data_IF_558143396578
#
_entry.id   IF_558143396578
#
_cell.length_a   1.000
_cell.length_b   1.000
_cell.length_c   1.000
_cell.angle_alpha   90.00
_cell.angle_beta   90.00
_cell.angle_gamma   90.00
#
_symmetry.space_group_name_H-M   'P 1'
#
loop_
_entity.id
_entity.type
_entity.pdbx_description
1 polymer ?
#
# COMPACT_ATOMS: atom_id res chain seq x y z
N UNK A 1 16.99 72.80 6.33
CA UNK A 1 17.16 72.09 7.41
C UNK A 1 16.20 70.58 7.10
N UNK A 2 16.87 69.92 6.63
CA UNK A 2 16.27 67.89 5.98
C UNK A 2 16.81 66.71 5.57
N UNK A 3 18.34 67.28 5.60
CA UNK A 3 19.21 66.31 4.88
C UNK A 3 19.31 64.95 5.21
N UNK A 4 19.11 64.98 6.53
CA UNK A 4 19.21 63.36 6.73
C UNK A 4 18.23 62.37 6.41
N UNK A 5 17.38 63.00 6.24
CA UNK A 5 15.82 62.24 5.71
C UNK A 5 16.19 61.31 4.41
N UNK A 6 16.53 62.14 3.91
CA UNK A 6 16.91 61.54 2.04
C UNK A 6 17.64 60.37 2.38
N UNK A 7 18.81 60.53 3.52
CA UNK A 7 19.71 60.03 3.23
C UNK A 7 19.49 58.28 3.76
N UNK A 8 18.41 58.54 5.01
CA UNK A 8 17.93 57.55 5.44
C UNK A 8 16.85 56.48 4.32
N UNK A 9 16.17 57.08 3.64
CA UNK A 9 15.15 56.62 2.73
C UNK A 9 16.21 56.47 1.75
N UNK A 10 17.42 56.76 1.19
CA UNK A 10 18.13 56.17 -0.02
C UNK A 10 18.90 54.93 0.74
N UNK A 11 19.39 54.48 2.10
CA UNK A 11 19.65 53.78 2.57
C UNK A 11 19.09 52.70 2.45
N UNK A 12 17.87 52.90 3.17
CA UNK A 12 16.61 51.72 3.18
C UNK A 12 15.97 51.03 1.75
N UNK A 13 16.15 51.92 1.12
CA UNK A 13 16.03 51.65 -0.54
C UNK A 13 16.92 50.03 -0.91
N UNK A 14 18.12 50.73 -0.71
CA UNK A 14 19.61 49.95 -0.65
C UNK A 14 19.05 48.95 -0.30
N UNK A 15 18.99 49.07 1.34
CA UNK A 15 18.77 47.38 1.97
C UNK A 15 17.55 46.59 1.14
N UNK A 16 16.38 47.02 1.06
CA UNK A 16 15.53 46.84 0.66
C UNK A 16 15.74 46.21 -0.57
N UNK A 17 16.54 46.46 -1.57
CA UNK A 17 16.85 46.10 -2.83
C UNK A 17 18.14 44.87 -2.32
N UNK A 18 19.11 44.79 -1.60
CA UNK A 18 19.81 43.73 -1.17
C UNK A 18 18.94 42.80 -1.16
N UNK A 19 18.18 42.98 -0.04
CA UNK A 19 17.39 42.31 0.65
C UNK A 19 16.48 41.08 -0.10
N UNK A 20 15.46 41.77 -1.51
CA UNK A 20 15.27 41.01 -2.49
C UNK A 20 15.90 40.30 -2.87
N UNK A 21 17.60 40.67 -3.69
CA UNK A 21 18.32 39.59 -4.36
C UNK A 21 18.36 38.92 -3.52
N UNK A 22 18.89 38.77 -2.17
CA UNK A 22 18.89 38.03 -1.18
C UNK A 22 17.65 36.67 -1.11
N UNK A 23 16.67 36.93 -1.19
CA UNK A 23 15.33 36.13 -1.21
C UNK A 23 15.29 35.34 -2.92
N UNK A 24 15.47 36.52 -3.79
CA UNK A 24 15.52 35.98 -5.03
C UNK A 24 16.95 34.49 -5.18
N UNK A 25 18.07 34.26 -4.88
CA UNK A 25 19.10 33.59 -4.39
C UNK A 25 18.83 32.80 -3.94
N UNK A 26 18.03 32.54 -2.54
CA UNK A 26 17.79 31.79 -1.75
C UNK A 26 16.35 31.30 -2.17
N UNK A 27 15.22 31.62 -3.34
CA UNK A 27 14.46 30.94 -3.58
C UNK A 27 15.04 29.96 -4.52
N UNK A 28 15.84 30.39 -5.47
CA UNK A 28 16.22 30.03 -6.62
C UNK A 28 17.42 28.14 -6.42
N UNK A 29 17.88 28.58 -4.84
CA UNK A 29 18.79 27.53 -4.30
C UNK A 29 17.72 26.20 -3.83
N UNK A 30 16.65 26.97 -3.54
CA UNK A 30 15.68 25.87 -2.35
C UNK A 30 15.20 25.01 -3.88
N UNK A 31 14.24 26.14 -4.69
CA UNK A 31 13.65 25.22 -6.21
C UNK A 31 14.76 23.95 -6.63
N UNK A 32 16.36 24.39 -6.81
CA UNK A 32 17.31 23.34 -7.20
C UNK A 32 17.27 21.74 -6.43
N UNK A 33 17.50 22.49 -5.23
CA UNK A 33 17.36 21.25 -4.24
C UNK A 33 16.47 20.40 -3.83
N UNK A 34 15.02 20.80 -4.04
CA UNK A 34 13.95 20.70 -4.18
C UNK A 34 14.06 19.58 -5.00
N UNK A 35 14.00 20.00 -5.88
CA UNK A 35 14.03 19.12 -7.25
C UNK A 35 15.10 18.24 -7.48
N UNK A 36 16.57 18.39 -7.24
CA UNK A 36 17.26 17.47 -6.63
C UNK A 36 17.02 16.17 -6.22
N UNK A 37 16.43 16.58 -4.80
CA UNK A 37 16.16 15.88 -4.06
C UNK A 37 15.15 14.82 -4.33
N UNK A 38 13.89 15.54 -4.89
CA UNK A 38 12.50 14.66 -5.66
C UNK A 38 13.13 13.87 -6.42
N UNK A 39 13.81 13.85 -7.72
CA UNK A 39 14.71 12.91 -8.62
C UNK A 39 15.67 12.06 -8.14
N UNK A 40 16.47 12.63 -7.02
CA UNK A 40 16.73 11.63 -6.42
C UNK A 40 16.15 10.33 -5.60
N UNK A 41 15.07 10.72 -5.15
CA UNK A 41 13.99 9.49 -4.27
C UNK A 41 13.51 9.12 -4.93
N UNK A 42 12.97 9.47 -6.30
CA UNK A 42 12.42 8.55 -7.46
C UNK A 42 13.14 7.42 -8.04
N UNK A 43 14.86 7.97 -8.21
CA UNK A 43 15.46 6.69 -8.80
C UNK A 43 15.78 5.93 -7.79
N UNK A 44 15.91 6.46 -6.35
CA UNK A 44 16.32 5.64 -5.04
C UNK A 44 15.25 4.79 -4.92
N UNK A 45 13.54 4.95 -4.82
CA UNK A 45 13.09 4.36 -5.05
C UNK A 45 12.30 2.95 -6.18
N UNK A 46 12.96 3.71 -7.17
CA UNK A 46 13.01 2.52 -8.30
C UNK A 46 14.22 1.28 -8.10
N UNK A 47 15.19 1.76 -7.54
CA UNK A 47 16.36 1.30 -6.98
C UNK A 47 15.64 -0.29 -6.10
N UNK A 48 15.56 0.42 -5.01
CA UNK A 48 14.58 -0.43 -3.59
C UNK A 48 13.42 -1.37 -4.74
N UNK A 49 12.71 -1.29 -5.37
CA UNK A 49 11.57 -1.83 -5.82
C UNK A 49 12.41 -2.89 -6.78
N UNK A 50 13.52 -3.03 -7.56
CA UNK A 50 14.07 -3.81 -8.40
C UNK A 50 14.92 -4.42 -7.24
N UNK A 51 15.17 -4.29 -5.60
CA UNK A 51 16.65 -5.24 -5.43
C UNK A 51 15.66 -6.32 -4.51
N UNK A 52 14.17 -5.19 -4.31
CA UNK A 52 13.28 -6.58 -3.56
C UNK A 52 12.59 -8.01 -4.90
N UNK A 53 12.01 -7.34 -6.14
CA UNK A 53 11.91 -8.38 -7.19
C UNK A 53 12.84 -9.49 -7.09
N UNK A 54 14.33 -9.02 -7.43
CA UNK A 54 15.35 -9.61 -7.72
C UNK A 54 15.66 -10.81 -6.54
N UNK A 55 15.22 -10.44 -4.95
CA UNK A 55 15.67 -11.35 -3.86
C UNK A 55 14.69 -11.92 -4.10
N UNK A 56 13.50 -11.45 -4.19
CA UNK A 56 11.95 -13.17 -4.40
C UNK A 56 12.01 -13.82 -5.72
N UNK A 57 13.11 -13.29 -6.94
CA UNK A 57 12.90 -14.23 -8.02
C UNK A 57 14.61 -14.96 -7.73
N UNK A 58 15.53 -14.90 -6.76
CA UNK A 58 16.61 -15.37 -6.40
C UNK A 58 16.58 -16.38 -5.16
N UNK A 59 14.85 -15.96 -4.51
CA UNK A 59 14.22 -17.06 -3.23
C UNK A 59 13.54 -18.24 -4.02
N UNK A 60 12.83 -18.07 -4.85
CA UNK A 60 12.00 -18.74 -5.90
C UNK A 60 13.26 -19.77 -6.47
N UNK A 61 13.93 -18.92 -6.79
CA UNK A 61 14.75 -19.98 -8.28
C UNK A 61 15.52 -21.21 -6.81
N UNK A 62 16.19 -20.49 -5.84
CA UNK A 62 17.03 -21.07 -4.98
C UNK A 62 16.01 -22.60 -4.39
N UNK A 63 14.58 -22.11 -3.97
CA UNK A 63 13.54 -23.09 -3.95
C UNK A 63 13.24 -24.13 -5.33
N UNK A 64 13.11 -23.80 -6.21
CA UNK A 64 12.88 -24.33 -7.23
C UNK A 64 14.33 -25.36 -6.74
N UNK A 65 15.66 -25.53 -7.12
CA UNK A 65 16.61 -25.87 -7.22
C UNK A 65 16.92 -26.62 -6.39
N UNK A 66 15.66 -26.77 -4.66
CA UNK A 66 16.23 -27.82 -4.01
C UNK A 66 15.49 -29.03 -3.64
N UNK A 67 16.11 -29.60 -3.47
CA UNK A 67 15.34 -31.40 -2.78
C UNK A 67 14.01 -31.05 -2.37
N UNK A 68 13.11 -30.00 -1.70
CA UNK A 68 12.37 -29.74 -0.85
C UNK A 68 11.33 -29.35 -1.86
N UNK A 69 11.76 -28.61 -3.56
CA UNK A 69 10.36 -28.39 -4.45
C UNK A 69 10.54 -29.74 -4.82
N UNK A 70 11.10 -30.45 -4.99
CA UNK A 70 11.22 -32.17 -5.71
C UNK A 70 10.35 -32.91 -4.94
N UNK A 71 10.22 -32.97 -3.36
CA UNK A 71 9.73 -33.72 -2.58
C UNK A 71 8.03 -32.74 -2.99
N UNK A 72 8.14 -31.68 -3.02
CA UNK A 72 6.43 -31.06 -2.67
C UNK A 72 5.74 -31.20 -3.98
N UNK A 73 6.44 -31.39 -4.96
CA UNK A 73 5.76 -31.60 -6.40
C UNK A 73 5.48 -33.31 -6.45
N UNK A 74 6.50 -33.90 -5.98
CA UNK A 74 6.65 -35.49 -5.36
C UNK A 74 5.21 -35.81 -5.12
N UNK A 75 4.94 -35.55 -3.65
CA UNK A 75 4.06 -36.02 -2.62
C UNK A 75 2.44 -34.63 -3.20
N UNK A 76 2.72 -33.94 -3.66
CA UNK A 76 1.24 -32.80 -3.92
C UNK A 76 0.95 -33.18 -5.71
N UNK A 77 1.53 -33.30 -6.66
CA UNK A 77 1.19 -33.37 -7.94
C UNK A 77 1.44 -34.93 -8.72
N UNK A 78 2.52 -34.92 -8.30
CA UNK A 78 2.91 -36.69 -8.89
C UNK A 78 2.25 -37.84 -7.92
N UNK A 79 1.81 -37.44 -6.80
CA UNK A 79 1.00 -38.38 -6.18
C UNK A 79 2.30 -39.67 -5.62
N UNK A 80 3.90 -39.53 -5.45
CA UNK A 80 4.40 -40.34 -5.28
C UNK A 80 4.37 -40.42 -4.10
N UNK A 81 4.51 -42.00 -3.23
CA UNK A 81 4.62 -42.51 -1.62
C UNK A 81 6.52 -42.69 -1.75
N UNK A 82 7.41 -42.12 -0.88
CA UNK A 82 8.65 -42.49 0.09
C UNK A 82 8.04 -44.21 0.60
N UNK A 83 9.57 -44.85 0.19
CA UNK A 83 9.31 -46.49 0.98
C UNK A 83 9.45 -46.33 2.55
N UNK A 84 8.07 -46.95 2.70
CA UNK A 84 7.51 -46.84 4.14
C UNK A 84 5.86 -46.14 4.16
N UNK A 85 5.96 -45.32 3.10
CA UNK A 85 4.59 -44.52 3.69
C UNK A 85 3.70 -45.76 3.19
N UNK A 86 2.27 -45.38 3.78
CA UNK A 86 1.33 -45.76 3.41
C UNK A 86 -0.39 -44.93 3.10
N UNK A 87 -0.43 -45.20 1.70
CA UNK A 87 -1.19 -44.58 1.02
C UNK A 87 -2.60 -44.70 1.16
N UNK A 88 -3.33 -43.67 1.52
CA UNK A 88 -4.78 -43.85 1.61
C UNK A 88 -5.66 -42.78 0.80
N UNK A 89 -6.33 -43.64 -0.17
CA UNK A 89 -7.40 -43.21 -1.05
C UNK A 89 -8.55 -43.50 -0.44
N UNK A 90 -9.23 -42.56 0.05
CA UNK A 90 -10.45 -42.04 0.36
C UNK A 90 -11.58 -42.67 -0.28
N UNK A 91 -12.25 -43.62 0.18
CA UNK A 91 -13.22 -43.75 -1.04
C UNK A 91 -14.87 -43.27 -0.54
N UNK A 92 -15.50 -42.41 -0.96
CA UNK A 92 -16.54 -41.83 -0.95
C UNK A 92 -17.38 -42.67 -0.18
N UNK A 93 -17.55 -42.53 0.75
CA UNK A 93 -18.87 -43.34 1.41
C UNK A 93 -20.44 -43.40 0.52
N UNK A 94 -20.67 -44.69 0.56
CA UNK A 94 -22.01 -44.87 -0.15
C UNK A 94 -23.34 -44.15 0.29
N UNK A 95 -23.36 -43.95 1.69
CA UNK A 95 -24.37 -43.17 2.11
C UNK A 95 -23.91 -42.02 2.39
N UNK A 96 -24.11 -41.30 1.94
CA UNK A 96 -23.48 -39.73 2.10
C UNK A 96 -24.89 -39.09 3.03
N UNK A 97 -25.43 -39.10 4.21
CA UNK A 97 -26.04 -38.53 5.04
C UNK A 97 -26.46 -37.25 4.39
N UNK A 98 -27.18 -36.60 3.75
CA UNK A 98 -27.26 -35.54 3.54
C UNK A 98 -28.06 -34.42 4.37
N UNK A 99 -26.81 -33.79 5.31
CA UNK A 99 -27.26 -33.16 5.99
C UNK A 99 -28.20 -32.23 5.54
N UNK A 100 -29.54 -31.54 6.88
CA UNK A 100 -30.76 -31.17 5.92
C UNK A 100 -29.94 -29.49 5.68
N UNK A 101 -30.03 -28.74 4.22
CA UNK A 101 -29.66 -28.09 4.30
C UNK A 101 -30.63 -26.58 5.27
N UNK A 102 -29.84 -26.05 6.17
CA UNK A 102 -30.85 -24.86 6.86
C UNK A 102 -31.67 -24.22 6.33
N UNK A 103 -32.73 -24.10 6.43
CA UNK A 103 -33.92 -22.80 5.73
C UNK A 103 -33.39 -21.72 6.45
N UNK A 104 -33.49 -21.15 4.90
CA UNK A 104 -32.86 -19.62 5.34
C UNK A 104 -34.16 -18.70 6.58
N UNK A 105 -33.39 -18.14 7.26
CA UNK A 105 -33.90 -17.50 8.14
C UNK A 105 -34.74 -16.42 7.59
N UNK A 106 -35.75 -16.06 7.65
CA UNK A 106 -36.81 -14.73 7.39
C UNK A 106 -35.49 -13.59 7.49
N UNK A 107 -35.19 -12.54 6.47
CA UNK A 107 -34.48 -11.67 6.13
C UNK A 107 -35.83 -10.44 6.89
N UNK A 108 -35.11 -9.96 7.61
CA UNK A 108 -35.87 -8.76 7.98
C UNK A 108 -36.39 -7.76 7.16
N UNK A 109 -37.54 -7.38 6.60
CA UNK A 109 -37.07 -6.13 5.55
C UNK A 109 -36.45 -4.92 6.02
N UNK A 110 -35.85 -4.11 5.80
CA UNK A 110 -35.23 -3.09 6.28
C UNK A 110 -36.15 -1.98 6.37
N UNK A 111 -36.56 -1.61 7.14
CA UNK A 111 -38.16 -0.66 7.61
C UNK A 111 -36.57 0.80 6.84
N UNK A 112 -37.54 1.12 5.95
CA UNK A 112 -36.80 2.88 5.88
C UNK A 112 -36.44 3.23 6.94
N UNK A 113 -35.64 4.82 7.33
CA UNK A 113 -35.32 5.65 8.23
C UNK A 113 -36.84 6.09 8.77
N UNK A 114 -37.34 7.10 7.76
CA UNK A 114 -38.33 8.24 7.67
C UNK A 114 -39.51 7.35 8.31
N UNK A 115 -39.65 6.27 8.21
CA UNK A 115 -40.88 5.01 8.87
C UNK A 115 -40.52 5.09 10.60
N UNK A 116 -39.17 4.69 10.76
CA UNK A 116 -38.96 4.86 12.13
C UNK A 116 -39.30 6.11 13.21
N UNK A 117 -38.77 7.14 12.20
CA UNK A 117 -38.99 8.55 12.53
C UNK A 117 -40.71 9.12 13.22
N UNK A 118 -41.18 8.62 11.81
CA UNK A 118 -42.60 8.40 11.74
C UNK A 118 -43.80 7.88 12.77
N UNK A 119 -42.81 6.86 12.77
CA UNK A 119 -43.36 5.51 14.18
C UNK A 119 -42.81 6.43 15.82
N UNK A 120 -42.21 7.05 15.55
CA UNK A 120 -41.47 7.71 17.13
C UNK A 120 -42.48 8.87 17.82
N UNK A 121 -42.43 9.79 16.48
CA UNK A 121 -43.20 10.74 16.75
C UNK A 121 -44.78 10.52 16.73
N UNK A 122 -45.58 10.26 15.91
CA UNK A 122 -46.62 9.94 15.65
C UNK A 122 -47.60 9.28 15.57
N UNK A 123 -46.46 8.25 16.43
CA UNK A 123 -47.30 6.49 16.77
C UNK A 123 -48.35 6.19 16.82
N UNK A 124 -49.08 4.61 16.14
CA UNK A 124 -50.02 3.93 16.41
C UNK A 124 -49.47 3.74 17.73
#
# INVERSE_FOLDING_TARGET
MRPKIELKRFLFIILLGVFALLMMDLNSRLWDLTRLSSERDQVITQVYAQWATRYALETKIAYSNSELAVEDWARGEAGWAKPGDQVVIPLAKENVIVTPTPLPTPTLEPVDNWEVWWALFFGR
#
